data_IF_122189193498
#
_entry.id   IF_122189193498
#
_cell.length_a   1.000
_cell.length_b   1.000
_cell.length_c   1.000
_cell.angle_alpha   90.00
_cell.angle_beta   90.00
_cell.angle_gamma   90.00
#
_symmetry.space_group_name_H-M   'P 1'
#
loop_
_entity.id
_entity.type
_entity.pdbx_description
1 polymer ?
#
# COMPACT_ATOMS: atom_id res chain seq x y z
N UNK A 1 -43.94 -62.37 -52.93
CA UNK A 1 -44.32 -61.30 -52.00
C UNK A 1 -42.76 -60.72 -51.60
N UNK A 2 -42.04 -61.95 -51.20
CA UNK A 2 -40.82 -61.47 -50.07
C UNK A 2 -40.08 -60.81 -50.68
N UNK A 3 -39.72 -60.71 -52.12
CA UNK A 3 -38.89 -60.01 -52.86
C UNK A 3 -38.40 -58.72 -52.63
N UNK A 4 -40.09 -58.07 -52.75
CA UNK A 4 -40.23 -56.37 -52.88
C UNK A 4 -39.95 -55.56 -51.61
N UNK A 5 -40.54 -56.55 -50.30
CA UNK A 5 -40.25 -56.29 -49.13
C UNK A 5 -39.03 -56.10 -48.47
N UNK A 6 -37.90 -56.83 -49.00
CA UNK A 6 -36.52 -56.89 -49.15
C UNK A 6 -35.79 -55.94 -50.07
N UNK A 7 -36.59 -55.27 -50.90
CA UNK A 7 -36.40 -54.27 -51.92
C UNK A 7 -36.60 -53.11 -50.92
N UNK A 8 -36.85 -52.81 -50.41
CA UNK A 8 -37.83 -51.73 -49.75
C UNK A 8 -36.81 -51.90 -48.53
N UNK A 9 -36.77 -52.33 -47.48
CA UNK A 9 -36.04 -52.55 -46.61
C UNK A 9 -34.05 -52.61 -46.83
N UNK A 10 -33.89 -53.04 -48.17
CA UNK A 10 -32.39 -52.43 -48.78
C UNK A 10 -31.97 -51.71 -48.83
N UNK A 11 -33.12 -50.49 -49.38
CA UNK A 11 -32.82 -48.99 -49.48
C UNK A 11 -33.11 -48.44 -48.39
N UNK A 12 -33.73 -48.47 -47.41
CA UNK A 12 -33.79 -48.07 -46.28
C UNK A 12 -32.67 -48.01 -45.20
N UNK A 13 -32.10 -49.43 -45.49
CA UNK A 13 -30.80 -49.72 -44.44
C UNK A 13 -29.44 -48.43 -45.35
N UNK A 14 -29.60 -48.86 -46.74
CA UNK A 14 -28.66 -48.25 -47.44
C UNK A 14 -29.16 -46.72 -47.10
N UNK A 15 -30.11 -46.13 -46.73
CA UNK A 15 -30.55 -44.92 -46.89
C UNK A 15 -30.19 -44.22 -45.23
N UNK A 16 -30.11 -45.15 -44.29
CA UNK A 16 -29.62 -45.29 -43.43
C UNK A 16 -27.95 -45.02 -43.06
N UNK A 17 -27.56 -45.73 -43.69
CA UNK A 17 -26.00 -46.10 -43.47
C UNK A 17 -25.12 -44.78 -44.84
N UNK A 18 -26.23 -44.37 -45.22
CA UNK A 18 -25.68 -43.23 -46.09
C UNK A 18 -25.77 -42.19 -45.15
N UNK A 19 -26.75 -41.88 -44.72
CA UNK A 19 -27.32 -40.39 -43.69
C UNK A 19 -26.20 -40.92 -42.32
N UNK A 20 -25.61 -41.93 -42.04
CA UNK A 20 -25.04 -41.85 -40.68
C UNK A 20 -23.66 -42.03 -41.29
N UNK A 21 -23.02 -42.34 -42.04
CA UNK A 21 -22.03 -41.58 -43.16
C UNK A 21 -21.56 -40.25 -43.19
N UNK A 22 -22.44 -39.81 -43.89
CA UNK A 22 -22.67 -38.04 -44.01
C UNK A 22 -22.71 -37.42 -42.59
N UNK A 23 -23.12 -37.55 -41.75
CA UNK A 23 -23.26 -36.70 -40.31
C UNK A 23 -21.64 -37.54 -39.71
N UNK A 24 -21.07 -38.71 -39.52
CA UNK A 24 -19.67 -38.98 -39.60
C UNK A 24 -18.72 -37.96 -40.16
N UNK A 25 -19.12 -37.99 -41.54
CA UNK A 25 -18.31 -36.83 -42.23
C UNK A 25 -18.41 -35.44 -42.12
N UNK A 26 -19.93 -35.16 -41.21
CA UNK A 26 -19.76 -33.46 -40.80
C UNK A 26 -19.39 -33.38 -39.77
N UNK A 27 -19.30 -34.50 -38.99
CA UNK A 27 -18.43 -34.33 -37.18
C UNK A 27 -17.18 -34.61 -37.49
N UNK A 28 -16.46 -35.02 -38.44
CA UNK A 28 -14.88 -35.53 -38.73
C UNK A 28 -14.68 -33.66 -39.31
N UNK A 29 -15.71 -32.86 -40.17
CA UNK A 29 -14.98 -31.63 -40.82
C UNK A 29 -15.42 -30.69 -39.60
N UNK A 30 -15.94 -30.81 -38.88
CA UNK A 30 -16.45 -30.17 -37.58
C UNK A 30 -15.07 -29.60 -36.84
N UNK A 31 -14.00 -30.83 -36.32
CA UNK A 31 -13.11 -30.82 -35.82
C UNK A 31 -11.76 -30.42 -36.99
N UNK A 32 -12.10 -29.93 -37.94
CA UNK A 32 -11.08 -29.11 -38.76
C UNK A 32 -10.54 -27.79 -38.20
N UNK A 33 -11.41 -27.21 -37.07
CA UNK A 33 -10.75 -26.29 -36.01
C UNK A 33 -10.05 -26.75 -35.39
N UNK A 34 -9.64 -27.83 -34.96
CA UNK A 34 -8.69 -28.30 -34.12
C UNK A 34 -9.70 -28.66 -32.85
N UNK A 35 -10.79 -28.57 -32.80
CA UNK A 35 -11.28 -28.85 -31.21
C UNK A 35 -12.17 -29.98 -31.79
N UNK A 36 -11.82 -31.02 -30.78
CA UNK A 36 -13.00 -32.44 -30.73
C UNK A 36 -14.50 -32.08 -29.97
N UNK A 37 -14.58 -30.91 -29.02
CA UNK A 37 -15.47 -30.02 -28.38
C UNK A 37 -16.50 -28.84 -28.82
N UNK A 38 -17.08 -29.69 -29.61
CA UNK A 38 -18.10 -28.10 -29.40
C UNK A 38 -19.42 -28.26 -29.18
N UNK A 39 -19.88 -29.23 -28.90
CA UNK A 39 -21.72 -29.34 -27.98
C UNK A 39 -21.33 -30.18 -26.18
N UNK A 40 -21.69 -30.35 -25.59
CA UNK A 40 -22.07 -31.04 -24.29
C UNK A 40 -22.24 -32.75 -24.91
N UNK A 41 -22.91 -32.97 -26.33
CA UNK A 41 -22.98 -34.12 -26.75
C UNK A 41 -22.13 -34.92 -27.52
N UNK A 42 -20.85 -33.65 -27.73
CA UNK A 42 -19.44 -34.49 -28.22
C UNK A 42 -18.80 -35.45 -27.65
N UNK A 43 -18.53 -35.11 -26.30
CA UNK A 43 -18.48 -36.25 -25.07
C UNK A 43 -18.75 -35.08 -23.62
N UNK A 44 -19.18 -35.33 -22.97
CA UNK A 44 -20.10 -34.82 -21.93
C UNK A 44 -19.13 -34.71 -20.56
N UNK A 45 -18.27 -36.35 -20.52
CA UNK A 45 -17.33 -35.85 -19.62
C UNK A 45 -15.98 -34.94 -19.97
N UNK A 46 -15.09 -35.18 -20.89
CA UNK A 46 -14.16 -33.80 -21.28
C UNK A 46 -15.01 -32.65 -20.98
N UNK A 47 -16.06 -32.20 -22.33
CA UNK A 47 -16.84 -31.37 -21.74
C UNK A 47 -16.86 -30.77 -20.26
N UNK A 48 -17.37 -31.76 -19.19
CA UNK A 48 -17.73 -30.83 -17.97
C UNK A 48 -16.20 -30.12 -17.23
N UNK A 49 -15.33 -31.36 -17.99
CA UNK A 49 -13.59 -30.96 -17.32
C UNK A 49 -13.44 -29.76 -17.98
N UNK A 50 -13.64 -29.64 -19.38
CA UNK A 50 -13.21 -28.09 -20.22
C UNK A 50 -13.91 -26.97 -19.78
N UNK A 51 -15.42 -27.49 -19.63
CA UNK A 51 -15.89 -25.87 -18.64
C UNK A 51 -15.46 -25.82 -17.27
N UNK A 52 -15.15 -26.63 -16.86
CA UNK A 52 -14.27 -26.18 -15.19
C UNK A 52 -12.72 -25.12 -15.15
N UNK A 53 -12.26 -25.95 -16.42
CA UNK A 53 -10.56 -25.84 -17.15
C UNK A 53 -11.06 -23.95 -17.18
N UNK A 54 -11.82 -23.67 -18.09
CA UNK A 54 -12.25 -22.66 -19.38
C UNK A 54 -13.12 -21.17 -17.90
N UNK A 55 -13.53 -21.93 -17.04
CA UNK A 55 -13.78 -20.83 -15.70
C UNK A 55 -12.50 -20.30 -15.22
N UNK A 56 -11.90 -21.23 -14.47
CA UNK A 56 -10.51 -21.31 -13.70
C UNK A 56 -9.54 -20.61 -14.63
N UNK A 57 -9.17 -20.45 -15.91
CA UNK A 57 -8.96 -19.75 -17.42
C UNK A 57 -8.96 -18.43 -16.32
N UNK A 58 -10.03 -18.02 -16.98
CA UNK A 58 -10.74 -16.91 -16.58
C UNK A 58 -10.65 -16.10 -15.72
N UNK A 59 -11.04 -16.89 -14.05
CA UNK A 59 -10.55 -16.40 -12.84
C UNK A 59 -8.98 -16.27 -12.84
N UNK A 60 -7.45 -16.66 -13.28
CA UNK A 60 -6.98 -16.94 -12.74
C UNK A 60 -6.20 -15.65 -14.19
N UNK A 61 -6.31 -15.55 -15.30
CA UNK A 61 -6.73 -14.28 -15.91
C UNK A 61 -7.29 -12.84 -15.46
N UNK A 62 -8.33 -13.06 -14.54
CA UNK A 62 -8.76 -11.12 -13.92
C UNK A 62 -7.79 -11.63 -12.60
N UNK A 63 -6.87 -12.61 -12.21
CA UNK A 63 -5.82 -12.36 -10.53
C UNK A 63 -4.88 -11.82 -11.17
N UNK A 64 -3.97 -12.35 -12.60
CA UNK A 64 -3.12 -11.79 -13.37
C UNK A 64 -3.24 -10.36 -13.73
N UNK A 65 -3.90 -10.43 -14.27
CA UNK A 65 -4.43 -8.63 -14.28
C UNK A 65 -4.79 -8.08 -12.96
N UNK A 66 -4.65 -8.36 -11.67
CA UNK A 66 -4.89 -7.75 -10.50
C UNK A 66 -3.63 -7.67 -9.68
N UNK A 67 -2.77 -8.96 -9.97
CA UNK A 67 -1.52 -8.93 -9.26
C UNK A 67 -0.42 -7.68 -10.23
N UNK A 68 -0.51 -7.73 -11.41
CA UNK A 68 0.12 -6.73 -12.06
C UNK A 68 -0.20 -5.18 -12.11
N UNK A 69 -1.68 -5.09 -11.86
CA UNK A 69 -2.11 -3.49 -11.15
C UNK A 69 -1.64 -3.14 -10.07
N UNK A 70 -1.70 -4.19 -8.91
CA UNK A 70 -0.60 -4.48 -8.02
C UNK A 70 0.83 -3.98 -8.10
N UNK A 71 1.38 -4.80 -8.56
CA UNK A 71 2.92 -4.57 -9.25
C UNK A 71 3.50 -3.21 -9.55
N UNK A 72 2.32 -2.58 -10.63
CA UNK A 72 2.45 -1.63 -11.08
C UNK A 72 2.31 -0.44 -10.13
N UNK A 73 1.28 -0.46 -8.98
CA UNK A 73 1.38 0.59 -8.15
C UNK A 73 2.19 0.67 -7.18
N UNK A 74 2.61 -0.59 -7.04
CA UNK A 74 3.91 -0.63 -5.86
C UNK A 74 5.52 -0.46 -6.05
N UNK A 75 5.57 -0.80 -7.54
CA UNK A 75 7.06 0.27 -8.15
C UNK A 75 7.22 1.76 -8.29
N UNK A 76 5.43 2.09 -8.52
CA UNK A 76 6.03 3.64 -8.64
C UNK A 76 5.66 3.96 -6.83
N UNK A 77 5.15 3.23 -6.24
CA UNK A 77 5.54 3.77 -4.36
C UNK A 77 6.80 3.27 -4.58
N UNK A 78 7.29 2.21 -4.11
CA UNK A 78 8.86 2.18 -3.84
C UNK A 78 9.87 3.54 -4.78
N UNK A 79 9.67 3.73 -6.09
CA UNK A 79 10.24 4.63 -6.85
C UNK A 79 10.49 6.06 -5.93
N UNK A 80 9.07 6.47 -5.38
CA UNK A 80 8.70 8.07 -4.97
C UNK A 80 9.07 7.48 -3.06
N UNK A 81 9.35 6.53 -2.46
CA UNK A 81 9.92 6.10 -1.37
C UNK A 81 11.19 6.42 -1.29
N UNK A 82 12.03 5.45 -2.08
CA UNK A 82 13.39 5.75 -2.64
C UNK A 82 13.94 7.37 -2.65
N UNK A 83 13.04 8.02 -3.57
CA UNK A 83 13.43 9.19 -3.19
C UNK A 83 13.15 10.37 -2.04
N UNK A 84 12.42 10.28 -1.73
CA UNK A 84 12.06 10.73 0.12
C UNK A 84 13.30 10.11 0.41
N UNK A 85 13.78 9.27 0.74
CA UNK A 85 14.56 8.59 2.03
C UNK A 85 15.99 9.49 1.09
N UNK A 86 16.80 9.31 0.37
CA UNK A 86 17.53 10.34 0.06
C UNK A 86 17.55 11.32 -0.32
N UNK A 87 16.44 12.12 -0.22
CA UNK A 87 15.98 14.02 0.36
C UNK A 87 16.00 13.82 2.13
N UNK A 88 15.70 13.22 2.58
CA UNK A 88 15.35 12.93 3.98
C UNK A 88 16.85 12.28 5.06
N UNK A 89 17.90 11.31 4.13
CA UNK A 89 19.52 11.41 4.61
C UNK A 89 19.58 12.64 4.34
N UNK A 90 19.88 13.51 3.28
CA UNK A 90 20.46 14.82 2.61
C UNK A 90 19.72 15.65 3.90
N UNK A 91 18.87 16.11 4.09
CA UNK A 91 18.28 16.87 5.34
C UNK A 91 18.83 16.52 6.37
N UNK A 92 18.85 15.35 7.14
CA UNK A 92 19.29 14.98 8.37
C UNK A 92 20.86 15.46 8.26
N UNK A 93 21.94 15.24 6.97
CA UNK A 93 23.11 15.89 7.01
C UNK A 93 22.83 17.06 6.95
N UNK A 94 21.94 18.10 6.19
CA UNK A 94 21.92 19.38 6.34
C UNK A 94 21.84 19.95 8.02
N UNK A 95 20.95 19.25 8.78
CA UNK A 95 19.93 19.21 10.26
C UNK A 95 21.61 19.00 11.30
N UNK A 96 22.59 17.93 10.76
CA UNK A 96 23.56 18.19 11.44
C UNK A 96 24.83 19.18 11.05
N UNK A 97 24.35 19.74 9.98
CA UNK A 97 25.85 20.91 9.36
C UNK A 97 25.27 22.21 10.18
N UNK A 98 24.04 22.23 10.19
CA UNK A 98 23.77 23.07 11.26
C UNK A 98 23.46 22.99 12.67
N UNK A 99 23.34 22.09 13.28
CA UNK A 99 23.84 21.66 14.66
C UNK A 99 25.07 21.84 15.00
N UNK A 100 26.26 21.77 14.13
CA UNK A 100 27.64 21.80 14.65
C UNK A 100 28.22 23.03 14.10
N UNK A 101 27.69 24.19 13.42
CA UNK A 101 28.05 25.24 12.86
C UNK A 101 28.21 26.34 14.16
N UNK A 102 29.67 26.11 14.76
CA UNK A 102 30.09 27.30 15.87
C UNK A 102 29.86 28.51 15.49
N UNK A 103 30.06 28.90 14.26
CA UNK A 103 30.06 30.60 13.64
C UNK A 103 28.80 31.18 14.36
N UNK A 104 29.47 32.30 14.62
CA UNK A 104 28.69 33.69 15.11
C UNK A 104 27.20 33.64 14.16
N UNK A 105 25.73 33.47 14.76
CA UNK A 105 24.74 33.98 14.56
C UNK A 105 24.85 34.90 12.90
N UNK A 106 26.24 36.03 12.41
CA UNK A 106 25.79 36.72 11.66
C UNK A 106 26.37 36.19 10.34
N UNK A 107 26.57 34.43 10.26
CA UNK A 107 27.27 34.01 9.07
C UNK A 107 26.03 33.60 7.91
N UNK A 108 25.97 34.14 7.25
CA UNK A 108 25.14 34.13 5.80
C UNK A 108 24.96 32.76 5.62
N UNK A 109 25.39 31.79 6.11
CA UNK A 109 24.86 29.87 6.11
C UNK A 109 24.02 29.80 6.53
N UNK A 110 23.45 29.94 7.59
CA UNK A 110 22.20 29.45 8.14
C UNK A 110 20.51 29.72 7.01
N UNK A 111 20.95 30.96 6.91
CA UNK A 111 19.95 30.25 5.58
C UNK A 111 19.81 30.08 4.41
N UNK A 112 21.11 30.30 4.04
CA UNK A 112 21.50 28.83 2.80
C UNK A 112 21.22 27.34 3.12
N UNK A 113 21.55 27.20 4.42
CA UNK A 113 21.33 25.74 4.88
C UNK A 113 19.53 25.34 4.85
N UNK A 114 18.92 26.56 5.54
CA UNK A 114 17.43 26.54 6.14
C UNK A 114 16.66 26.32 4.47
N UNK A 115 17.39 27.25 3.11
CA UNK A 115 16.89 27.09 1.55
C UNK A 115 16.92 25.80 1.21
N UNK A 116 18.26 25.02 1.52
CA UNK A 116 18.18 23.78 1.03
C UNK A 116 17.12 22.82 1.75
N UNK A 117 17.28 22.97 2.54
CA UNK A 117 16.12 21.95 3.56
C UNK A 117 14.51 22.07 3.12
N UNK A 118 13.93 23.40 2.79
CA UNK A 118 13.11 23.99 2.00
C UNK A 118 12.58 23.40 0.91
N UNK A 119 13.83 23.26 0.09
CA UNK A 119 13.59 22.83 -1.31
C UNK A 119 13.86 21.23 -1.55
N UNK A 120 14.06 20.92 -0.15
CA UNK A 120 13.99 19.17 -0.20
C UNK A 120 12.62 19.07 0.40
N UNK A 121 12.16 19.72 1.20
CA UNK A 121 10.99 19.49 2.19
C UNK A 121 9.89 19.71 0.74
N UNK A 122 9.86 20.52 -0.27
CA UNK A 122 8.70 20.79 -1.25
C UNK A 122 8.94 19.80 -2.37
N UNK A 123 10.09 19.20 -2.43
CA UNK A 123 10.33 17.99 -3.44
C UNK A 123 9.66 16.82 -2.76
N UNK A 124 9.95 16.43 -0.75
CA UNK A 124 9.18 15.57 -0.57
C UNK A 124 7.52 15.75 -0.64
N UNK A 125 6.77 16.93 -0.75
CA UNK A 125 5.55 17.34 -0.78
C UNK A 125 5.11 16.66 -2.12
N UNK A 126 6.04 17.13 -3.67
CA UNK A 126 6.08 17.20 -4.90
C UNK A 126 5.87 15.34 -4.60
N UNK A 127 7.22 14.52 -4.53
CA UNK A 127 7.09 13.15 -4.46
C UNK A 127 5.61 12.27 -3.84
N UNK A 128 5.27 12.33 -2.92
CA UNK A 128 3.38 12.90 -2.10
C UNK A 128 2.46 12.86 -2.63
N UNK A 129 2.91 13.98 -3.71
CA UNK A 129 1.71 13.83 -5.38
C UNK A 129 2.14 13.65 -6.27
N UNK A 130 2.98 12.20 -6.24
CA UNK A 130 3.12 11.13 -7.45
C UNK A 130 1.73 10.55 -7.91
N UNK A 131 2.04 10.78 -9.10
CA UNK A 131 0.40 10.13 -9.65
C UNK A 131 0.68 8.82 -10.28
N UNK A 132 -0.19 7.76 -10.89
CA UNK A 132 -0.12 6.63 -11.68
C UNK A 132 -1.45 6.81 -12.76
N UNK A 133 -1.03 7.47 -13.61
CA UNK A 133 -2.19 7.47 -14.53
C UNK A 133 -2.93 8.69 -14.11
N UNK A 134 -3.95 8.56 -14.03
CA UNK A 134 -5.20 10.00 -13.41
C UNK A 134 -5.24 10.03 -12.10
N UNK A 135 -4.01 8.71 -10.91
CA UNK A 135 -4.77 8.83 -10.16
C UNK A 135 -3.23 8.45 -8.92
N UNK A 136 -3.79 9.49 -7.48
CA UNK A 136 -2.71 9.86 -6.70
C UNK A 136 -2.34 8.83 -5.82
N UNK A 137 -1.23 8.20 -5.88
CA UNK A 137 -0.67 6.91 -5.10
C UNK A 137 -0.56 6.68 -3.63
N UNK A 138 -0.62 8.00 -3.10
CA UNK A 138 -0.46 8.09 -1.82
C UNK A 138 -1.89 8.66 -0.75
N UNK A 139 -3.30 9.27 -1.79
CA UNK A 139 -4.07 9.66 -1.13
C UNK A 139 -5.47 8.90 -0.47
N UNK A 140 -5.15 7.73 -0.78
CA UNK A 140 -6.02 6.69 0.20
C UNK A 140 -7.13 6.41 -1.21
N UNK A 141 -7.95 6.17 -1.00
CA UNK A 141 -9.31 5.72 -1.72
C UNK A 141 -9.49 7.17 -3.01
N UNK A 142 -9.23 8.22 -2.20
CA UNK A 142 -9.44 9.61 -2.57
C UNK A 142 -8.61 9.91 -4.07
N UNK A 143 -8.15 9.20 -4.45
CA UNK A 143 -7.10 8.85 -5.55
C UNK A 143 -7.21 9.78 -6.66
N UNK A 144 -8.12 10.70 -6.89
CA UNK A 144 -8.90 11.92 -7.71
C UNK A 144 -8.41 13.36 -7.23
N UNK A 145 -7.80 13.52 -5.87
CA UNK A 145 -7.78 14.47 -4.87
C UNK A 145 -5.81 14.38 -4.43
N UNK A 146 -5.66 16.23 -4.51
CA UNK A 146 -4.11 16.19 -4.27
C UNK A 146 -4.28 15.81 -3.08
N UNK A 147 -3.35 14.91 -2.56
CA UNK A 147 -2.85 14.15 -1.40
C UNK A 147 -2.42 15.62 -0.11
N UNK A 148 -1.18 16.08 -0.88
CA UNK A 148 -0.45 16.98 0.21
C UNK A 148 -0.31 18.39 -0.28
N UNK A 149 -0.81 19.12 0.72
CA UNK A 149 -0.74 20.64 0.43
C UNK A 149 0.26 21.46 1.54
N UNK A 150 1.02 22.67 1.40
CA UNK A 150 1.43 23.31 2.05
C UNK A 150 0.93 24.36 1.85
N UNK A 151 0.93 24.88 3.18
CA UNK A 151 0.30 26.71 3.57
C UNK A 151 1.24 27.58 2.71
N UNK A 152 0.62 29.33 2.15
CA UNK A 152 1.53 29.57 1.87
C UNK A 152 2.44 30.01 2.39
N UNK A 153 3.28 30.72 1.97
CA UNK A 153 5.21 31.45 2.49
C UNK A 153 3.99 32.82 3.61
N UNK A 154 3.14 33.25 3.48
CA UNK A 154 2.32 34.51 4.53
C UNK A 154 1.40 34.00 5.29
N UNK A 155 0.65 32.67 5.24
CA UNK A 155 -0.08 32.13 6.22
C UNK A 155 0.81 30.81 7.33
N UNK A 156 1.66 31.77 7.98
CA UNK A 156 2.22 30.78 8.74
C UNK A 156 1.19 30.50 10.39
N UNK A 157 1.10 29.58 10.55
CA UNK A 157 0.76 29.51 12.30
C UNK A 157 1.79 29.47 12.95
N UNK A 158 1.29 29.43 14.43
CA UNK A 158 2.13 28.93 15.73
C UNK A 158 1.49 27.65 15.82
N UNK A 159 2.77 26.53 15.75
CA UNK A 159 2.77 25.38 15.65
C UNK A 159 3.56 25.08 17.47
N UNK A 160 2.79 23.90 17.99
CA UNK A 160 3.72 23.64 19.35
C UNK A 160 5.21 23.14 18.84
N UNK A 161 6.02 22.94 20.00
CA UNK A 161 7.36 22.49 19.99
C UNK A 161 7.28 21.23 20.78
N UNK A 162 7.65 19.94 20.21
CA UNK A 162 7.88 18.61 21.30
C UNK A 162 9.35 18.19 21.24
N UNK A 163 9.41 17.52 22.00
CA UNK A 163 10.39 17.42 22.50
C UNK A 163 10.40 16.23 22.99
N UNK A 164 11.30 15.19 21.84
CA UNK A 164 11.99 14.04 21.42
C UNK A 164 12.68 13.57 22.40
N UNK A 165 12.68 12.39 23.05
CA UNK A 165 13.22 11.74 24.23
C UNK A 165 14.15 10.58 23.25
N UNK A 166 15.53 10.52 23.42
CA UNK A 166 16.23 9.22 23.63
C UNK A 166 15.70 8.36 24.31
N UNK A 167 16.39 6.81 23.22
CA UNK A 167 15.84 5.31 24.07
C UNK A 167 16.46 5.36 25.34
N UNK A 168 17.63 6.06 26.09
CA UNK A 168 17.77 6.19 27.50
C UNK A 168 17.24 7.36 28.19
N UNK A 169 16.56 7.99 27.37
CA UNK A 169 15.57 9.17 28.41
C UNK A 169 14.32 8.97 28.19
N UNK A 170 13.80 8.06 27.45
CA UNK A 170 12.64 6.66 27.23
C UNK A 170 12.41 5.92 28.43
N UNK A 171 13.45 4.93 28.48
CA UNK A 171 13.68 4.06 29.24
C UNK A 171 13.79 4.52 30.73
N UNK A 172 13.86 5.61 31.16
CA UNK A 172 13.93 6.31 32.25
C UNK A 172 12.80 7.10 32.58
N UNK A 173 12.02 7.78 31.31
CA UNK A 173 10.51 8.51 31.93
C UNK A 173 9.98 7.85 31.16
N UNK A 174 9.72 6.35 31.54
CA UNK A 174 8.89 5.00 31.32
C UNK A 174 7.46 5.22 31.10
N UNK A 175 7.17 6.50 31.65
CA UNK A 175 5.86 7.34 31.70
C UNK A 175 5.52 7.97 30.54
N UNK A 176 6.61 8.29 29.92
CA UNK A 176 6.30 9.65 29.17
C UNK A 176 5.79 8.90 27.52
N UNK A 177 5.70 7.28 27.34
CA UNK A 177 4.56 6.63 26.33
C UNK A 177 3.88 5.54 26.64
N UNK A 178 3.04 4.85 25.63
CA UNK A 178 2.31 3.87 26.34
C UNK A 178 1.95 3.18 25.09
N UNK A 179 1.64 1.89 24.97
CA UNK A 179 1.82 1.15 24.11
C UNK A 179 0.45 1.53 22.83
N UNK A 180 0.11 2.56 23.19
CA UNK A 180 -0.74 3.18 22.02
C UNK A 180 -0.28 4.19 20.82
N UNK A 181 0.77 4.54 21.42
CA UNK A 181 2.09 5.61 20.82
C UNK A 181 2.55 4.41 19.74
N UNK A 182 2.84 5.30 18.58
CA UNK A 182 3.49 4.66 17.57
C UNK A 182 4.97 3.91 17.88
N UNK A 183 5.36 3.16 17.53
CA UNK A 183 6.76 2.84 17.88
C UNK A 183 7.98 3.71 18.19
N UNK A 184 8.00 4.62 17.67
CA UNK A 184 9.01 5.82 17.03
C UNK A 184 9.06 7.18 18.03
N UNK A 185 7.86 7.41 18.62
CA UNK A 185 8.61 8.95 19.24
C UNK A 185 7.68 9.18 20.66
N UNK A 186 8.73 8.98 21.06
CA UNK A 186 8.73 9.37 23.03
C UNK A 186 8.84 10.64 23.04
N UNK A 187 7.98 11.13 23.23
CA UNK A 187 7.81 13.14 23.15
C UNK A 187 6.83 13.77 24.21
N UNK A 188 7.63 14.58 24.39
CA UNK A 188 7.19 15.79 25.72
C UNK A 188 6.64 17.08 24.84
N UNK A 189 5.52 17.67 25.68
CA UNK A 189 5.78 18.99 24.87
C UNK A 189 6.30 20.03 25.85
N UNK A 190 6.98 20.88 25.05
CA UNK A 190 7.86 22.23 25.60
C UNK A 190 6.67 23.17 25.72
N UNK A 191 7.45 23.90 27.08
CA UNK A 191 6.84 24.91 27.35
C UNK A 191 7.78 26.14 27.68
N UNK A 192 7.00 27.20 27.98
CA UNK A 192 8.27 28.36 28.08
C UNK A 192 7.64 28.73 29.39
N UNK A 193 8.53 29.40 30.16
CA UNK A 193 8.04 29.94 31.35
C UNK A 193 8.06 31.51 31.64
N UNK A 194 7.56 32.44 32.25
CA UNK A 194 7.39 33.72 32.03
C UNK A 194 8.93 34.18 32.93
N UNK A 195 9.39 33.55 33.37
CA UNK A 195 10.66 33.79 34.11
C UNK A 195 12.40 33.19 32.87
N UNK A 196 11.79 33.15 31.77
CA UNK A 196 12.69 32.58 30.40
C UNK A 196 13.35 31.34 30.32
N UNK A 197 12.95 30.59 31.25
CA UNK A 197 13.61 28.96 31.35
C UNK A 197 12.28 27.96 30.60
N UNK A 198 12.88 27.09 30.03
CA UNK A 198 12.29 26.19 29.20
C UNK A 198 11.58 24.63 30.46
N UNK A 199 10.89 24.27 30.11
CA UNK A 199 10.61 23.35 30.62
C UNK A 199 9.10 22.10 29.98
N UNK A 200 9.96 20.78 29.88
CA UNK A 200 8.41 19.59 29.59
C UNK A 200 7.95 18.99 30.29
N UNK A 201 6.57 18.78 29.34
CA UNK A 201 5.22 18.64 30.23
C UNK A 201 5.62 16.90 29.61
N UNK A 202 5.21 15.85 30.65
CA UNK A 202 4.36 14.46 29.99
C UNK A 202 3.06 14.45 29.76
N UNK A 203 2.96 14.63 28.60
CA UNK A 203 1.24 14.61 28.04
C UNK A 203 0.31 13.42 28.98
N UNK A 204 0.86 12.86 29.16
CA UNK A 204 0.55 11.11 30.20
C UNK A 204 -0.05 11.52 31.37
N UNK A 205 1.04 11.48 31.95
CA UNK A 205 0.89 11.78 33.36
C UNK A 205 0.73 13.42 34.07
N UNK A 206 0.93 14.53 33.43
CA UNK A 206 0.60 15.61 33.72
C UNK A 206 1.98 16.56 34.51
N UNK A 207 2.98 15.44 34.42
CA UNK A 207 4.20 15.79 35.63
C UNK A 207 5.39 16.92 34.38
N UNK A 208 5.88 18.40 35.28
CA UNK A 208 6.67 19.09 34.44
C UNK A 208 8.00 19.06 34.73
N UNK A 209 8.63 18.88 33.79
CA UNK A 209 10.03 18.98 34.52
C UNK A 209 11.32 19.92 33.78
N UNK A 210 11.77 20.16 34.58
CA UNK A 210 13.04 21.60 33.81
C UNK A 210 13.70 20.71 32.68
N UNK A 211 14.10 22.14 31.87
CA UNK A 211 15.34 21.39 30.42
C UNK A 211 16.29 20.71 30.84
N UNK A 212 17.06 21.50 32.19
CA UNK A 212 18.08 20.93 32.27
C UNK A 212 18.43 19.29 33.07
N UNK A 213 16.79 18.80 33.73
CA UNK A 213 16.61 17.66 34.40
C UNK A 213 16.69 16.55 33.14
N UNK A 214 15.94 16.86 32.32
CA UNK A 214 15.28 15.91 31.07
C UNK A 214 16.91 16.09 30.71
N UNK A 215 17.89 16.91 29.70
CA UNK A 215 18.67 16.76 29.13
C UNK A 215 20.14 16.16 29.56
N UNK A 216 19.99 16.52 30.95
CA UNK A 216 21.52 15.81 31.68
C UNK A 216 21.13 15.25 33.33
N UNK A 217 20.13 16.39 34.08
CA UNK A 217 20.20 15.77 35.21
C UNK A 217 19.85 13.88 35.52
N UNK A 218 18.85 13.54 34.65
CA UNK A 218 18.68 12.07 34.56
C UNK A 218 19.61 11.11 34.82
N UNK A 219 20.73 11.43 34.24
CA UNK A 219 22.35 10.58 34.11
C UNK A 219 22.78 10.72 35.52
N UNK A 220 22.58 11.58 36.14
CA UNK A 220 23.34 11.85 37.67
C UNK A 220 22.04 11.00 38.84
N UNK A 221 20.96 11.15 38.34
CA UNK A 221 20.01 9.77 38.69
C UNK A 221 20.06 8.69 38.54
N UNK A 222 20.56 8.22 37.49
CA UNK A 222 20.89 6.49 36.70
C UNK A 222 21.71 5.82 37.62
N UNK A 223 23.02 7.20 37.37
CA UNK A 223 24.52 6.98 38.60
C UNK A 223 24.10 6.96 39.83
N UNK A 224 23.04 7.19 40.73
CA UNK A 224 22.58 6.81 41.50
C UNK A 224 21.79 5.74 41.90
N UNK A 225 21.29 4.59 40.83
CA UNK A 225 21.05 3.52 40.75
C UNK A 225 19.45 3.58 40.89
N UNK A 226 19.06 4.48 40.32
CA UNK A 226 17.74 5.21 39.74
C UNK A 226 17.47 4.49 38.52
N UNK A 227 17.05 3.52 37.93
CA UNK A 227 16.27 3.07 36.65
C UNK A 227 15.47 4.05 36.16
N UNK A 228 14.76 4.67 37.33
CA UNK A 228 13.34 5.25 36.54
C UNK A 228 12.80 6.45 37.29
N UNK A 229 11.78 7.55 36.50
CA UNK A 229 11.58 8.60 37.11
C UNK A 229 10.58 8.43 38.80
N UNK A 230 10.58 9.36 39.49
CA UNK A 230 10.20 9.33 40.62
C UNK A 230 8.92 10.76 41.16
N UNK A 231 8.18 10.68 41.36
CA UNK A 231 6.76 12.01 41.80
C UNK A 231 8.11 13.21 42.05
N UNK A 232 8.82 12.76 42.64
CA UNK A 232 9.80 13.82 43.60
C UNK A 232 10.48 14.34 42.08
N UNK A 233 10.96 13.84 41.13
CA UNK A 233 11.75 14.78 40.29
C UNK A 233 11.05 15.94 39.38
N UNK A 234 9.51 15.33 40.06
CA UNK A 234 9.28 16.34 38.98
C UNK A 234 8.81 17.93 39.60
N UNK A 235 9.00 18.94 38.63
CA UNK A 235 8.89 20.00 39.40
C UNK A 235 7.56 20.43 40.06
N UNK A 236 6.96 20.22 39.67
CA UNK A 236 4.81 20.34 39.83
C UNK A 236 3.87 19.48 38.40
N UNK A 237 2.68 19.51 38.67
CA UNK A 237 1.96 19.18 37.54
C UNK A 237 0.94 19.37 37.18
N UNK A 238 0.98 19.64 36.01
CA UNK A 238 -0.30 20.60 35.31
C UNK A 238 -1.74 19.49 34.82
N UNK A 239 -2.75 19.90 34.73
CA UNK A 239 -3.81 18.84 34.91
C UNK A 239 -3.55 18.73 32.84
N UNK A 240 -3.52 17.01 32.99
CA UNK A 240 -3.55 17.19 31.45
C UNK A 240 -4.83 16.22 30.77
N UNK A 241 -6.04 16.28 31.31
CA UNK A 241 -7.07 15.23 31.24
C UNK A 241 -7.21 13.44 31.20
N UNK A 242 -7.89 13.33 29.99
CA UNK A 242 -7.66 11.88 30.10
C UNK A 242 -7.29 11.65 28.73
N UNK A 243 -5.58 10.67 28.92
CA UNK A 243 -5.14 10.28 27.25
C UNK A 243 -5.80 10.10 26.23
N UNK A 244 -5.93 10.22 25.03
CA UNK A 244 -6.91 9.62 23.93
C UNK A 244 -8.32 9.78 24.13
N UNK A 245 -8.78 11.15 24.84
CA UNK A 245 -10.33 11.70 24.71
C UNK A 245 -9.71 12.96 24.01
N UNK A 246 -10.80 13.67 23.56
CA UNK A 246 -10.87 15.11 23.41
C UNK A 246 -10.78 15.86 24.91
N UNK A 247 -11.00 15.01 26.35
CA UNK A 247 -10.38 16.39 27.20
C UNK A 247 -8.84 16.08 26.98
N UNK A 248 -8.20 15.28 26.67
CA UNK A 248 -6.71 15.56 26.86
C UNK A 248 -6.24 17.04 26.47
N UNK A 249 -4.76 17.80 27.42
CA UNK A 249 -4.56 18.86 26.96
C UNK A 249 -4.02 18.77 25.45
N UNK A 250 -3.80 17.84 24.76
CA UNK A 250 -3.40 18.11 23.18
C UNK A 250 -4.35 18.43 22.37
N UNK A 251 -5.87 17.43 22.62
CA UNK A 251 -6.99 17.71 22.06
C UNK A 251 -7.62 19.48 22.23
N UNK A 252 -7.32 19.43 23.47
CA UNK A 252 -8.18 21.02 23.78
C UNK A 252 -7.34 22.19 23.14
N UNK A 253 -5.65 22.19 23.42
CA UNK A 253 -5.17 22.92 22.88
C UNK A 253 -4.93 22.97 21.80
N UNK A 254 -4.79 22.25 20.64
CA UNK A 254 -4.23 21.60 19.95
C UNK A 254 -4.71 21.21 18.86
N UNK A 255 -4.26 21.26 17.65
CA UNK A 255 -4.92 21.00 16.20
C UNK A 255 -4.02 19.74 15.61
N UNK A 256 -4.41 18.71 15.21
CA UNK A 256 -4.21 17.68 15.26
C UNK A 256 -2.78 17.70 13.52
N UNK A 257 -2.13 18.90 13.39
CA UNK A 257 -1.25 19.65 12.47
C UNK A 257 0.12 20.60 13.59
N UNK A 258 -0.60 20.07 15.30
CA UNK A 258 0.05 20.70 16.01
C UNK A 258 -0.08 22.34 16.62
N UNK A 259 -0.57 23.02 15.13
CA UNK A 259 -1.60 24.47 15.15
C UNK A 259 -2.08 24.46 16.83
N UNK A 260 -1.62 25.36 17.54
CA UNK A 260 -2.38 26.27 19.05
C UNK A 260 -3.15 26.82 18.14
N UNK A 261 -4.71 26.32 19.33
CA UNK A 261 -6.17 27.08 18.99
C UNK A 261 -6.05 28.42 19.66
N UNK A 262 -5.31 28.42 20.88
CA UNK A 262 -5.11 29.89 21.50
C UNK A 262 -3.55 30.22 21.42
N UNK A 263 -3.27 30.83 20.66
CA UNK A 263 -1.55 31.26 21.08
C UNK A 263 -1.30 31.93 21.69
N UNK A 264 -0.38 31.99 22.92
CA UNK A 264 0.07 32.87 23.98
C UNK A 264 -0.77 32.42 25.00
N UNK A 265 -1.62 31.59 25.27
CA UNK A 265 -2.44 31.12 26.48
C UNK A 265 -1.59 30.73 27.37
N UNK A 266 -2.06 30.81 28.92
CA UNK A 266 -1.16 30.13 30.38
C UNK A 266 -1.82 28.37 29.90
N UNK A 267 -0.95 27.62 30.18
CA UNK A 267 -1.42 26.50 30.61
C UNK A 267 -0.87 26.01 32.49
N UNK A 268 -0.93 26.96 32.77
CA UNK A 268 -1.11 26.15 34.28
C UNK A 268 0.58 26.75 35.14
N UNK A 269 0.32 26.80 35.99
CA UNK A 269 1.52 27.41 37.17
C UNK A 269 2.57 26.42 37.62
N UNK A 270 3.57 26.54 37.04
CA UNK A 270 4.26 25.70 37.63
C UNK A 270 5.63 25.98 38.93
N UNK A 271 6.02 25.55 39.91
CA UNK A 271 6.82 25.80 41.12
C UNK A 271 6.71 28.07 40.71
N UNK A 272 5.34 28.43 41.38
CA UNK A 272 5.45 29.69 41.16
C UNK A 272 5.31 30.42 39.90
N UNK A 273 5.76 29.94 38.52
CA UNK A 273 5.94 30.61 37.28
C UNK A 273 4.67 30.12 36.51
N UNK A 274 4.17 30.80 36.01
CA UNK A 274 3.11 30.90 34.70
C UNK A 274 3.76 30.25 33.47
N UNK A 275 3.65 29.34 33.20
CA UNK A 275 4.08 28.27 31.75
C UNK A 275 3.11 27.86 31.24
N UNK A 276 3.63 28.63 29.76
CA UNK A 276 2.98 28.70 28.17
C UNK A 276 3.19 27.63 27.35
N UNK A 277 2.54 27.32 26.29
CA UNK A 277 3.23 26.25 25.25
C UNK A 277 4.82 27.19 24.38
N UNK A 278 5.50 26.55 24.43
CA UNK A 278 6.59 26.75 23.18
C UNK A 278 6.05 26.69 22.07
N UNK A 279 5.93 27.52 21.40
CA UNK A 279 5.33 27.73 20.12
C UNK A 279 6.30 28.11 18.95
N UNK A 280 6.41 27.86 17.31
CA UNK A 280 7.15 27.88 16.44
C UNK A 280 6.57 28.67 15.13
N UNK A 281 6.52 29.56 14.57
CA UNK A 281 5.75 30.35 13.44
C UNK A 281 6.62 29.77 12.13
N UNK A 282 5.45 28.75 11.97
CA UNK A 282 5.80 27.90 10.93
C UNK A 282 4.66 27.98 9.65
N UNK A 283 4.93 26.93 8.34
CA UNK A 283 4.13 26.49 7.60
C UNK A 283 4.03 25.35 7.74
N UNK A 284 2.34 25.05 7.17
CA UNK A 284 2.09 23.66 7.68
C UNK A 284 1.48 23.08 6.55
N UNK A 285 1.91 21.31 6.26
CA UNK A 285 1.76 20.68 5.56
C UNK A 285 0.21 19.95 5.83
N UNK A 286 -0.63 19.75 4.92
CA UNK A 286 -2.44 19.49 5.26
C UNK A 286 -2.22 18.50 4.16
N UNK A 287 -2.68 16.82 4.84
CA UNK A 287 -3.25 15.79 4.12
C UNK A 287 -4.52 16.27 3.80
N UNK A 288 -5.12 15.96 2.51
CA UNK A 288 -6.66 15.86 1.47
C UNK A 288 -6.69 14.56 1.45
N UNK A 289 -5.99 13.63 1.50
CA UNK A 289 -6.53 12.55 0.79
C UNK A 289 -7.46 11.68 2.01
N UNK A 290 -7.50 10.19 1.62
CA UNK A 290 -8.19 9.59 2.93
C UNK A 290 -7.33 8.47 3.41
N UNK A 291 -7.60 7.85 4.76
CA UNK A 291 -7.14 6.96 5.28
C UNK A 291 -7.29 5.49 5.05
N UNK A 292 -7.97 5.50 3.55
CA UNK A 292 -8.45 4.09 3.88
C UNK A 292 -7.50 3.39 2.29
N UNK A 293 -7.32 2.11 2.87
CA UNK A 293 -6.22 1.00 1.62
C UNK A 293 -7.05 0.50 0.73
N UNK A 294 -6.86 0.95 -0.59
CA UNK A 294 -7.07 0.19 -1.62
C UNK A 294 -6.82 -1.20 -1.37
N UNK A 295 -7.58 -2.58 -1.68
CA UNK A 295 -7.43 -3.69 -1.51
C UNK A 295 -7.73 -4.30 -3.25
N UNK A 296 -7.13 -5.20 -3.61
CA UNK A 296 -6.71 -6.29 -4.61
C UNK A 296 -7.38 -7.45 -4.20
N UNK A 297 -7.74 -8.47 -4.87
CA UNK A 297 -7.82 -9.49 -5.05
C UNK A 297 -6.92 -10.30 -5.04
N UNK A 298 -6.62 -11.27 -4.18
CA UNK A 298 -5.66 -12.31 -4.82
C UNK A 298 -6.15 -13.91 -4.96
N UNK A 299 -5.75 -14.61 -4.92
CA UNK A 299 -5.91 -16.01 -5.15
C UNK A 299 -6.31 -16.41 -3.63
N UNK A 300 -7.03 -17.12 -3.80
CA UNK A 300 -7.37 -17.74 -2.11
C UNK A 300 -6.89 -19.13 -1.72
N UNK A 301 -5.35 -18.74 -0.85
CA UNK A 301 -4.59 -19.58 -0.26
C UNK A 301 -5.03 -20.27 1.15
N UNK A 302 -4.94 -20.92 1.55
CA UNK A 302 -5.59 -21.56 3.07
C UNK A 302 -5.15 -20.70 4.38
N UNK A 303 -3.98 -20.14 3.89
CA UNK A 303 -4.02 -19.25 5.21
C UNK A 303 -3.53 -17.36 4.61
N UNK A 304 -4.12 -16.74 3.61
CA UNK A 304 -3.35 -15.58 3.00
C UNK A 304 -5.03 -15.38 3.20
N UNK A 305 -5.66 -13.79 3.39
CA UNK A 305 -6.89 -13.02 3.35
C UNK A 305 -7.19 -12.89 1.77
N UNK A 306 -8.16 -12.84 1.52
CA UNK A 306 -8.73 -12.80 0.04
C UNK A 306 -8.80 -11.49 -0.66
N UNK A 307 -7.83 -10.45 -0.37
CA UNK A 307 -7.58 -9.31 -0.44
C UNK A 307 -6.47 -8.95 0.16
N UNK A 308 -5.78 -8.56 -0.41
CA UNK A 308 -4.40 -7.42 -0.10
C UNK A 308 -4.34 -6.07 -0.15
N UNK A 309 -3.64 -4.78 0.99
CA UNK A 309 -3.50 -3.69 0.79
C UNK A 309 -2.86 -3.30 -0.32
N UNK A 310 -2.44 -2.91 -0.99
CA UNK A 310 -1.73 -2.18 -2.34
C UNK A 310 -1.07 -0.97 -1.83
N UNK A 311 -1.92 0.45 -1.07
CA UNK A 311 -1.49 1.50 -1.29
C UNK A 311 -0.69 1.39 0.03
N UNK A 312 -0.02 3.04 0.40
CA UNK A 312 0.23 3.38 1.81
C UNK A 312 -0.52 4.67 1.34
N UNK A 313 -0.97 5.30 2.75
CA UNK A 313 -1.27 6.55 3.32
C UNK A 313 -0.65 7.77 3.58
N UNK A 314 -1.04 8.85 3.57
CA UNK A 314 -0.10 9.79 4.28
C UNK A 314 0.05 9.48 6.01
N UNK A 315 -0.32 8.44 6.35
CA UNK A 315 -0.32 8.21 8.01
C UNK A 315 1.09 7.09 7.65
N UNK A 316 0.94 6.30 6.64
CA UNK A 316 2.03 5.19 6.29
C UNK A 316 3.34 6.05 6.36
N UNK A 317 3.11 6.82 5.31
CA UNK A 317 4.78 7.72 4.25
C UNK A 317 4.91 8.64 5.76
N UNK A 318 4.09 9.34 6.71
CA UNK A 318 4.85 10.25 7.65
C UNK A 318 4.20 10.24 9.05
N UNK A 319 3.97 8.88 9.18
CA UNK A 319 4.01 8.56 10.95
C UNK A 319 2.77 9.34 11.79
N UNK A 320 2.98 9.35 12.31
CA UNK A 320 2.53 10.19 13.76
C UNK A 320 3.60 11.14 14.59
N UNK A 321 3.24 12.12 15.27
CA UNK A 321 3.49 12.95 16.54
C UNK A 321 2.64 13.10 17.30
N UNK A 322 3.34 13.69 18.69
CA UNK A 322 2.57 14.24 19.77
C UNK A 322 0.94 14.48 19.35
N UNK A 323 0.87 15.04 18.34
CA UNK A 323 -0.41 15.99 18.28
C UNK A 323 -1.44 14.92 17.52
N UNK A 324 -1.10 14.12 16.76
CA UNK A 324 -1.93 12.95 15.89
C UNK A 324 -1.65 11.66 16.19
N UNK A 325 -0.89 11.59 17.50
CA UNK A 325 -0.93 9.82 18.15
C UNK A 325 -2.41 9.84 18.67
N UNK A 326 -2.47 8.19 18.90
CA UNK A 326 -3.90 8.07 19.88
C UNK A 326 -4.05 8.63 20.79
N UNK A 327 -2.75 8.90 21.54
CA UNK A 327 -2.81 9.79 22.95
C UNK A 327 -3.13 10.94 23.07
N UNK A 328 -2.74 11.54 22.18
CA UNK A 328 -3.46 13.14 21.86
C UNK A 328 -5.07 13.31 21.78
N UNK A 329 -5.79 12.15 21.25
CA UNK A 329 -7.35 12.39 21.66
C UNK A 329 -7.89 13.68 20.18
N UNK A 330 -6.48 13.40 19.00
CA UNK A 330 -7.09 13.79 17.88
C UNK A 330 -7.23 13.13 16.79
N UNK A 331 -7.45 13.46 15.80
CA UNK A 331 -7.66 12.66 14.51
C UNK A 331 -6.20 12.62 14.12
N UNK A 332 -5.78 11.28 13.14
CA UNK A 332 -4.35 11.26 12.65
C UNK A 332 -4.32 12.38 11.52
N UNK A 333 -3.20 12.99 11.38
CA UNK A 333 -3.08 14.53 10.26
C UNK A 333 -2.41 13.28 9.15
N UNK A 334 -1.53 12.94 9.19
CA UNK A 334 -0.83 12.21 7.88
C UNK A 334 0.39 12.78 7.38
N UNK A 335 0.49 14.25 8.51
CA UNK A 335 1.49 15.19 8.03
C UNK A 335 2.64 15.22 9.06
N UNK A 336 2.23 14.65 10.18
CA UNK A 336 3.59 14.94 11.07
C UNK A 336 5.07 14.83 10.83
N UNK A 337 5.57 14.15 9.90
CA UNK A 337 6.54 13.89 9.49
C UNK A 337 6.98 15.54 8.89
N UNK A 338 6.51 15.91 7.80
CA UNK A 338 6.30 17.30 6.92
C UNK A 338 6.58 18.31 8.22
N UNK A 339 5.77 18.22 8.73
CA UNK A 339 5.62 19.28 10.01
C UNK A 339 6.21 19.41 10.99
N UNK A 340 7.25 18.35 10.85
CA UNK A 340 8.66 18.54 11.89
C UNK A 340 9.46 18.57 11.12
N UNK A 341 9.56 18.22 9.92
CA UNK A 341 10.46 19.14 9.00
C UNK A 341 10.66 20.30 8.79
N UNK A 342 9.49 21.23 8.83
CA UNK A 342 9.39 22.35 8.41
C UNK A 342 9.64 23.29 10.17
N UNK A 343 9.56 22.55 11.20
CA UNK A 343 9.90 22.83 12.45
C UNK A 343 11.19 22.91 12.55
N UNK A 344 12.19 22.24 12.34
CA UNK A 344 13.59 22.07 11.86
C UNK A 344 14.02 23.00 11.31
N UNK A 345 13.06 23.12 9.54
CA UNK A 345 13.41 24.70 9.00
C UNK A 345 13.53 26.24 9.69
N UNK A 346 12.54 25.91 10.13
CA UNK A 346 12.63 27.30 10.93
C UNK A 346 13.07 27.58 12.08
N UNK A 347 13.42 26.28 13.11
CA UNK A 347 14.54 26.73 14.12
C UNK A 347 16.33 26.95 13.40
N UNK A 348 16.34 25.92 12.66
CA UNK A 348 17.53 26.58 11.57
C UNK A 348 17.44 28.25 11.30
N UNK A 349 16.53 28.70 10.89
CA UNK A 349 16.53 29.94 10.25
C UNK A 349 16.56 31.28 11.55
N UNK A 350 15.61 30.12 12.56
CA UNK A 350 16.35 30.91 14.13
C UNK A 350 17.29 30.77 14.25
N UNK A 351 18.62 30.32 14.31
CA UNK A 351 20.11 30.36 14.09
C UNK A 351 20.17 29.40 15.95
N UNK A 352 19.16 28.48 16.18
CA UNK A 352 19.36 27.82 17.38
C UNK A 352 20.46 26.35 17.27
N UNK A 353 21.22 26.46 17.53
CA UNK A 353 22.04 25.19 17.22
C UNK A 353 22.03 24.05 18.73
N UNK A 354 21.56 24.73 19.71
CA UNK A 354 21.43 23.75 20.39
C UNK A 354 20.30 22.93 20.34
N UNK A 355 19.03 23.51 19.77
CA UNK A 355 18.15 22.60 20.06
C UNK A 355 18.10 22.10 18.67
N UNK A 356 18.69 22.19 17.38
CA UNK A 356 18.79 21.23 16.49
C UNK A 356 19.68 20.23 16.64
N UNK A 357 21.19 20.03 17.39
CA UNK A 357 21.46 19.26 17.97
C UNK A 357 21.10 18.32 19.01
N UNK A 358 20.18 18.70 19.81
CA UNK A 358 19.51 17.66 20.75
C UNK A 358 18.38 17.11 20.37
N UNK A 359 16.98 17.70 19.48
CA UNK A 359 15.82 17.75 19.06
C UNK A 359 15.95 17.38 17.50
N UNK A 360 16.43 18.44 16.35
CA UNK A 360 16.55 18.53 15.59
C UNK A 360 17.00 17.76 14.65
N UNK A 361 18.05 17.11 14.92
CA UNK A 361 18.76 15.64 14.15
C UNK A 361 17.72 14.62 14.94
N UNK A 362 17.04 14.23 15.86
CA UNK A 362 16.74 13.20 16.60
C UNK A 362 15.45 13.28 15.44
N UNK A 363 14.05 14.36 15.66
CA UNK A 363 13.34 14.35 14.54
C UNK A 363 13.80 14.23 12.73
N UNK A 364 14.79 14.46 12.44
CA UNK A 364 15.12 14.17 11.43
C UNK A 364 15.73 12.54 11.31
N UNK A 365 15.96 11.80 12.22
CA UNK A 365 16.37 10.47 11.91
C UNK A 365 14.88 9.65 12.08
N UNK A 366 14.03 10.46 12.97
CA UNK A 366 12.64 9.09 13.13
C UNK A 366 12.02 9.87 11.62
N UNK A 367 11.81 11.02 10.96
CA UNK A 367 11.60 11.57 9.59
C UNK A 367 11.59 10.09 8.69
N UNK A 368 13.32 9.73 8.34
CA UNK A 368 14.04 8.80 8.23
C UNK A 368 13.30 7.06 7.97
N UNK A 369 13.30 6.98 9.23
CA UNK A 369 13.31 5.52 9.77
C UNK A 369 11.99 5.43 9.80
N UNK A 370 10.25 5.96 9.83
CA UNK A 370 9.41 5.99 9.47
C UNK A 370 8.89 5.87 7.40
N UNK A 371 10.00 6.96 6.55
CA UNK A 371 10.10 6.54 5.57
C UNK A 371 10.60 5.01 5.22
N UNK A 372 11.72 4.65 5.85
CA UNK A 372 12.27 3.61 5.78
C UNK A 372 11.24 1.87 5.79
N UNK A 373 10.73 2.36 6.93
CA UNK A 373 9.73 1.01 7.11
C UNK A 373 8.27 1.38 6.14
N UNK A 374 7.71 1.74 5.98
CA UNK A 374 6.72 2.09 4.36
C UNK A 374 7.59 1.39 3.13
N UNK A 375 8.91 1.76 3.33
CA UNK A 375 9.36 1.27 1.65
C UNK A 375 9.89 -0.06 1.99
N UNK A 376 10.43 -0.98 3.51
CA UNK A 376 11.11 -1.70 3.57
C UNK A 376 9.61 -2.91 3.06
N UNK A 377 8.75 -2.30 4.18
CA UNK A 377 7.65 -3.13 4.19
C UNK A 377 6.89 -3.35 2.81
N UNK A 378 6.82 -1.89 1.27
CA UNK A 378 6.16 -2.24 0.16
C UNK A 378 7.52 -2.98 -0.25
N UNK A 379 8.87 -3.16 0.04
CA UNK A 379 9.80 -3.89 -1.01
C UNK A 379 9.43 -5.46 -0.61
N UNK A 380 9.17 -5.73 0.51
CA UNK A 380 8.54 -7.36 0.80
C UNK A 380 7.22 -7.68 -0.05
N UNK A 381 6.38 -6.82 -0.21
CA UNK A 381 4.52 -6.97 -0.73
C UNK A 381 5.43 -7.40 -1.88
N UNK A 382 5.97 -6.41 -3.03
CA UNK A 382 6.84 -6.35 -4.26
C UNK A 382 7.15 -7.90 -4.59
N UNK A 383 8.12 -8.38 -3.53
CA UNK A 383 9.08 -9.75 -3.98
C UNK A 383 7.31 -11.12 -3.91
N UNK A 384 6.41 -10.96 -3.02
CA UNK A 384 5.76 -11.64 -2.57
C UNK A 384 4.61 -11.15 -4.19
N UNK A 385 4.16 -10.31 -4.86
CA UNK A 385 3.91 -10.43 -6.06
C UNK A 385 4.55 -10.37 -7.00
N UNK A 386 5.60 -10.54 -7.16
CA UNK A 386 6.33 -11.10 -8.27
C UNK A 386 6.12 -12.72 -8.19
N UNK A 387 6.31 -13.32 -6.82
CA UNK A 387 6.48 -14.63 -6.84
C UNK A 387 5.11 -15.08 -6.92
N UNK A 388 3.83 -14.35 -6.57
CA UNK A 388 2.18 -14.52 -7.24
C UNK A 388 1.79 -14.52 -8.50
N UNK A 389 2.49 -13.84 -9.62
CA UNK A 389 2.88 -13.88 -10.74
C UNK A 389 3.52 -14.91 -11.73
N UNK A 390 5.25 -15.64 -10.92
CA UNK A 390 5.35 -16.61 -11.67
C UNK A 390 4.28 -17.97 -10.98
N UNK A 391 3.64 -18.01 -10.14
CA UNK A 391 2.81 -18.70 -9.68
C UNK A 391 1.56 -18.98 -10.78
N UNK A 392 1.05 -17.97 -10.94
CA UNK A 392 0.06 -17.82 -11.71
C UNK A 392 -0.04 -17.50 -13.05
N UNK A 393 1.41 -17.88 -13.67
CA UNK A 393 1.98 -18.08 -14.91
C UNK A 393 1.58 -19.50 -14.97
N UNK A 394 2.56 -20.16 -14.22
CA UNK A 394 2.70 -21.27 -14.06
C UNK A 394 0.90 -22.60 -14.04
N UNK A 395 0.01 -21.65 -13.29
CA UNK A 395 -1.61 -21.89 -13.37
C UNK A 395 -1.90 -21.97 -14.60
N UNK A 396 -1.45 -20.97 -15.23
CA UNK A 396 -2.59 -20.63 -16.60
C UNK A 396 -1.92 -21.00 -17.39
N UNK A 397 -0.52 -21.78 -17.52
CA UNK A 397 0.34 -22.75 -18.46
C UNK A 397 -0.59 -24.69 -18.24
N UNK A 398 -0.55 -24.91 -17.14
CA UNK A 398 -1.40 -25.96 -16.78
C UNK A 398 -2.57 -25.90 -17.09
N UNK A 399 -3.14 -25.10 -16.71
CA UNK A 399 -4.73 -24.93 -17.43
C UNK A 399 -5.01 -25.05 -18.23
N UNK A 400 -3.66 -24.34 -19.53
CA UNK A 400 -4.13 -24.19 -20.76
C UNK A 400 -3.76 -25.30 -21.64
N UNK A 401 -2.40 -26.32 -20.84
CA UNK A 401 -2.73 -27.73 -21.12
C UNK A 401 -3.98 -28.68 -20.86
N UNK A 402 -4.14 -28.58 -19.57
CA UNK A 402 -5.24 -29.44 -19.71
C UNK A 402 -6.72 -28.93 -20.09
N UNK A 403 -6.84 -27.79 -20.57
CA UNK A 403 -7.56 -27.48 -21.72
C UNK A 403 -7.42 -28.31 -23.11
N UNK A 404 -5.85 -28.09 -23.76
CA UNK A 404 -5.89 -28.97 -24.86
C UNK A 404 -5.71 -30.01 -24.53
N UNK A 405 -5.70 -30.82 -23.57
CA UNK A 405 -5.83 -32.19 -23.42
C UNK A 405 -6.85 -32.93 -23.94
N UNK A 406 -8.34 -31.78 -23.18
CA UNK A 406 -9.77 -32.17 -22.90
C UNK A 406 -10.09 -31.88 -24.25
N UNK A 407 -10.04 -31.11 -25.02
CA UNK A 407 -10.47 -30.36 -25.92
C UNK A 407 -9.98 -30.14 -27.48
N UNK A 408 -8.60 -30.34 -27.46
CA UNK A 408 -7.92 -30.75 -28.45
C UNK A 408 -7.86 -31.67 -29.66
N UNK A 409 -7.91 -32.00 -31.00
CA UNK A 409 -8.36 -32.98 -32.03
C UNK A 409 -6.71 -33.48 -32.11
N UNK A 410 -6.38 -34.59 -32.58
CA UNK A 410 -5.44 -35.24 -33.19
C UNK A 410 -5.31 -35.16 -34.57
N UNK A 411 -4.83 -33.99 -35.08
CA UNK A 411 -5.08 -33.25 -36.34
C UNK A 411 -4.54 -34.72 -37.39
N UNK A 412 -3.50 -35.30 -37.18
CA UNK A 412 -3.07 -36.52 -37.72
C UNK A 412 -3.93 -37.69 -38.19
N UNK A 413 -4.40 -38.01 -36.85
CA UNK A 413 -5.72 -39.10 -37.10
C UNK A 413 -7.10 -38.74 -37.28
N UNK A 414 -7.12 -37.47 -37.46
CA UNK A 414 -7.99 -36.93 -37.58
C UNK A 414 -8.52 -37.07 -39.66
N UNK A 415 -7.16 -36.66 -39.73
CA UNK A 415 -6.87 -36.32 -41.19
C UNK A 415 -6.89 -38.32 -41.67
N UNK A 416 -6.22 -39.03 -40.81
CA UNK A 416 -6.45 -40.65 -41.33
C UNK A 416 -8.45 -40.90 -41.45
N UNK A 417 -9.09 -40.62 -40.58
CA UNK A 417 -10.34 -40.84 -40.56
C UNK A 417 -11.26 -40.46 -41.63
N UNK A 418 -10.63 -39.02 -41.80
CA UNK A 418 -11.46 -38.11 -42.76
C UNK A 418 -11.30 -38.98 -44.32
N UNK A 419 -10.01 -39.44 -44.36
CA UNK A 419 -10.09 -40.16 -45.62
C UNK A 419 -10.54 -41.53 -45.77
N UNK A 420 -10.77 -41.99 -44.65
CA UNK A 420 -11.45 -43.04 -44.81
C UNK A 420 -12.55 -43.30 -45.01
N UNK A 421 -13.05 -42.17 -44.07
CA UNK A 421 -14.74 -41.80 -44.22
C UNK A 421 -15.08 -41.06 -45.47
N UNK A 422 -13.97 -40.40 -46.47
CA UNK A 422 -14.34 -40.18 -47.84
C UNK A 422 -14.56 -41.39 -48.61
N UNK A 423 -13.05 -42.43 -48.14
CA UNK A 423 -13.40 -43.43 -49.11
C UNK A 423 -14.48 -44.55 -49.04
N UNK A 424 -15.04 -44.87 -47.68
CA UNK A 424 -16.05 -45.54 -47.48
C UNK A 424 -17.53 -44.90 -48.26
N UNK A 425 -17.67 -42.95 -48.13
CA UNK A 425 -18.54 -43.04 -48.70
C UNK A 425 -18.65 -42.97 -50.35
N UNK A 426 -17.28 -42.80 -50.95
CA UNK A 426 -16.98 -43.35 -52.49
C UNK A 426 -17.49 -44.48 -52.48
N UNK A 427 -17.24 -45.48 -51.94
CA UNK A 427 -17.37 -46.64 -52.11
C UNK A 427 -19.21 -47.40 -51.60
N UNK A 428 -19.47 -46.72 -51.09
CA UNK A 428 -20.93 -46.81 -50.32
C UNK A 428 -21.85 -46.33 -51.89
N UNK A 429 -21.59 -45.39 -52.23
CA UNK A 429 -22.42 -44.38 -53.04
C UNK A 429 -21.96 -45.42 -54.71
N UNK A 430 -20.71 -45.88 -54.89
CA UNK A 430 -20.88 -46.94 -55.62
C UNK A 430 -21.62 -48.03 -55.97
N UNK A 431 -22.01 -48.87 -54.46
CA UNK A 431 -22.65 -49.57 -54.02
C UNK A 431 -24.18 -49.31 -54.32
N UNK A 432 -24.32 -48.26 -54.00
CA UNK A 432 -25.83 -47.98 -54.19
C UNK A 432 -26.56 -47.76 -55.71
N UNK A 433 -25.15 -47.45 -56.02
CA UNK A 433 -25.41 -46.92 -57.54
C UNK A 433 -25.72 -49.08 -58.20
N UNK A 434 -25.53 -49.90 -57.89
CA UNK A 434 -25.63 -51.52 -58.08
C UNK A 434 -27.05 -51.94 -57.19
N UNK A 435 -26.98 -51.37 -55.84
CA UNK A 435 -28.21 -51.84 -55.34
C UNK A 435 -29.76 -51.31 -55.35
N UNK A 436 -29.62 -50.27 -55.66
CA UNK A 436 -30.72 -49.53 -56.74
C UNK A 436 -31.38 -50.04 -57.90
N UNK A 437 -32.56 -50.76 -57.90
CA UNK A 437 -32.73 -51.54 -58.83
C UNK A 437 -32.45 -50.94 -60.06
N UNK A 438 -31.17 -51.28 -61.40
CA UNK A 438 -31.93 -51.32 -62.87
C UNK A 438 -33.20 -51.36 -62.98
N UNK A 439 -34.25 -50.33 -63.26
CA UNK A 439 -35.40 -50.41 -63.66
C UNK A 439 -35.83 -51.78 -64.56
N UNK A 440 -36.58 -52.09 -64.43
CA UNK A 440 -37.14 -53.59 -65.21
C UNK A 440 -36.92 -53.37 -66.49
N UNK A 441 -36.71 -52.27 -67.21
CA UNK A 441 -36.24 -51.96 -69.07
C UNK A 441 -35.01 -52.74 -69.24
N UNK A 442 -33.96 -53.23 -67.90
CA UNK A 442 -32.39 -53.10 -68.37
C UNK A 442 -32.96 -54.72 -68.31
N UNK A 443 -33.63 -55.56 -68.02
CA UNK A 443 -33.26 -56.78 -67.94
C UNK A 443 -34.23 -57.56 -69.03
N UNK A 444 -34.95 -56.65 -69.54
CA UNK A 444 -35.63 -57.00 -71.35
C UNK A 444 -34.79 -56.59 -72.76
N UNK A 445 -33.21 -56.84 -73.01
CA UNK A 445 -32.46 -56.53 -73.88
C UNK A 445 -32.00 -57.79 -74.21
#
# INVERSE_FOLDING_TARGET
MAIRVSSDYSVLRYQKDLNELEYNKTKLMEQGDGSKLHRPSDNSVDYSRYLRYDVSEGENDRYQKSVKAGLSWMNSTQTALSGMEDIQKTFKAKTIQAANDDKAESSGDWPAIAREMMAGIQQIVSLGNTQLGDRYIFSGQADLKQPFAMTAPSNKVERGVAKTLDDRQAAFFNDASNQKSGDFLHQMLALKGDNGKEYYLNTLTGAVYSKEFVQEGYKDVIAKGRSTVNASDSIGSIPVGTPGTASSIIAQNFKNTGEVKTPGGAVGTVDGTTVRFATVKQQIATYNGDMRYISMVKQNGSTEPTADTVNKTGRDLFGRDLFDDENSGNTVSGTAMLNNMLTVYEQTNNSNPHWLSSDGVTLADAANQVTLQAHTETGARTRLYNDMTDILTNHKENITKDITDVSSTDVAELATKMMQQQTLMSMSLSMGARILPLSLVDYLR
#
